data_IF_676084047977
#
_entry.id   IF_676084047977
#
_cell.length_a   1.000
_cell.length_b   1.000
_cell.length_c   1.000
_cell.angle_alpha   90.00
_cell.angle_beta   90.00
_cell.angle_gamma   90.00
#
_symmetry.space_group_name_H-M   'P 1'
#
loop_
_entity.id
_entity.type
_entity.pdbx_description
1 polymer ?
#
# COMPACT_ATOMS: atom_id res chain seq x y z
N UNK A 1 3.49 22.97 -7.69
CA UNK A 1 2.92 22.11 -6.39
C UNK A 1 2.77 20.51 -7.13
N UNK A 2 1.67 20.17 -8.24
CA UNK A 2 1.61 18.95 -8.75
C UNK A 2 2.80 18.42 -9.02
N UNK A 3 3.83 18.61 -9.78
CA UNK A 3 5.42 17.72 -9.79
C UNK A 3 5.91 17.35 -8.49
N UNK A 4 5.58 18.12 -7.34
CA UNK A 4 6.16 17.32 -5.70
C UNK A 4 5.32 16.07 -5.28
N UNK A 5 4.17 16.53 -5.84
CA UNK A 5 3.06 15.31 -4.96
C UNK A 5 3.42 13.92 -5.76
N UNK A 6 3.44 14.11 -7.64
CA UNK A 6 3.84 12.91 -8.32
C UNK A 6 5.15 12.67 -7.69
N UNK A 7 6.01 13.21 -7.62
CA UNK A 7 7.62 12.57 -7.29
C UNK A 7 7.27 12.20 -6.09
N UNK A 8 6.66 12.85 -4.92
CA UNK A 8 6.48 11.68 -3.42
C UNK A 8 5.76 10.49 -3.87
N UNK A 9 4.85 10.55 -4.69
CA UNK A 9 3.78 9.18 -4.79
C UNK A 9 4.81 8.18 -5.75
N UNK A 10 5.87 8.83 -6.41
CA UNK A 10 6.52 7.76 -7.30
C UNK A 10 7.48 6.98 -6.26
N UNK A 11 8.12 8.12 -5.61
CA UNK A 11 9.35 7.70 -4.55
C UNK A 11 8.33 6.43 -3.67
N UNK A 12 7.46 7.00 -3.00
CA UNK A 12 6.34 5.76 -2.06
C UNK A 12 5.84 4.55 -2.71
N UNK A 13 5.62 4.38 -4.00
CA UNK A 13 5.18 3.32 -4.93
C UNK A 13 6.55 2.53 -4.78
N UNK A 14 7.96 3.12 -5.72
CA UNK A 14 9.10 2.20 -5.43
C UNK A 14 9.70 2.03 -4.34
N UNK A 15 9.40 2.77 -3.15
CA UNK A 15 9.71 1.95 -1.95
C UNK A 15 9.44 1.08 -1.45
N UNK A 16 8.12 1.08 -1.62
CA UNK A 16 7.08 -0.59 -1.31
C UNK A 16 7.32 -1.62 -2.16
N UNK A 17 7.72 -0.91 -3.36
CA UNK A 17 8.29 -2.20 -4.38
C UNK A 17 9.00 -3.13 -3.99
N UNK A 18 10.50 -1.89 -3.61
CA UNK A 18 11.90 -2.86 -2.85
C UNK A 18 11.11 -3.16 -1.85
N UNK A 19 10.42 -3.29 -0.56
CA UNK A 19 10.47 -3.96 0.40
C UNK A 19 9.84 -5.22 0.13
N UNK A 20 8.50 -5.26 -0.68
CA UNK A 20 7.87 -6.52 -1.28
C UNK A 20 8.41 -7.12 -2.34
N UNK A 21 9.56 -6.69 -2.73
CA UNK A 21 10.76 -7.67 -3.78
C UNK A 21 11.61 -8.53 -2.35
N UNK A 22 11.70 -7.80 -1.82
CA UNK A 22 12.63 -8.46 -0.57
C UNK A 22 11.61 -9.79 0.00
N UNK A 23 10.40 -9.77 0.02
CA UNK A 23 9.60 -10.93 0.63
C UNK A 23 9.31 -11.97 -0.80
N UNK A 24 9.43 -11.27 -1.86
CA UNK A 24 8.99 -12.07 -3.23
C UNK A 24 9.45 -11.35 -4.14
N UNK A 25 10.28 -11.74 -5.22
CA UNK A 25 10.72 -10.88 -6.66
C UNK A 25 9.37 -10.36 -7.65
N UNK A 26 9.05 -11.65 -7.81
CA UNK A 26 7.73 -11.41 -8.74
C UNK A 26 6.44 -12.15 -8.11
N UNK A 27 5.44 -11.28 -8.16
CA UNK A 27 5.09 -9.98 -8.71
C UNK A 27 5.25 -8.71 -7.56
N UNK A 28 6.14 -8.17 -7.23
CA UNK A 28 6.17 -6.74 -6.11
C UNK A 28 5.47 -6.14 -6.38
N UNK A 29 5.33 -5.57 -7.78
CA UNK A 29 5.03 -3.94 -8.51
C UNK A 29 3.15 -4.04 -8.25
N UNK A 30 2.55 -5.63 -8.35
CA UNK A 30 1.29 -5.70 -8.16
C UNK A 30 0.96 -5.33 -6.51
N UNK A 31 1.73 -6.01 -5.96
CA UNK A 31 1.10 -6.32 -4.65
C UNK A 31 1.69 -4.57 -4.02
N UNK A 32 2.67 -3.94 -4.19
CA UNK A 32 3.00 -2.50 -4.35
C UNK A 32 1.70 -1.49 -4.68
N UNK A 33 1.02 -1.60 -6.08
CA UNK A 33 0.01 -1.09 -6.43
C UNK A 33 -1.12 -1.35 -5.73
N UNK A 34 -1.13 -2.56 -5.57
CA UNK A 34 -2.35 -3.01 -4.41
C UNK A 34 -2.27 -2.31 -2.78
N UNK A 35 -1.08 -2.02 -2.10
CA UNK A 35 -1.03 -1.03 -0.85
C UNK A 35 -1.23 0.20 -0.86
N UNK A 36 -0.69 0.90 -2.17
CA UNK A 36 -0.69 1.66 -2.47
C UNK A 36 -2.18 2.67 -2.95
N UNK A 37 -2.73 1.73 -3.08
CA UNK A 37 -4.41 1.96 -3.25
C UNK A 37 -5.40 2.07 -2.07
N UNK A 38 -4.86 1.11 -1.42
CA UNK A 38 -5.39 0.60 -0.01
C UNK A 38 -5.58 2.19 1.21
N UNK A 39 -3.92 2.49 1.04
CA UNK A 39 -3.17 3.08 1.60
C UNK A 39 -3.71 4.68 1.24
N UNK A 40 -4.33 5.15 0.22
CA UNK A 40 -4.51 6.01 -0.49
C UNK A 40 -6.14 6.24 0.24
N UNK A 41 -6.83 5.11 0.21
CA UNK A 41 -8.30 5.09 0.38
C UNK A 41 -8.40 5.28 1.68
N UNK A 42 -7.34 4.60 2.77
CA UNK A 42 -7.39 5.33 4.28
C UNK A 42 -6.86 6.16 4.69
N UNK A 43 -5.88 7.23 3.75
CA UNK A 43 -5.83 8.52 3.81
C UNK A 43 -6.79 9.80 3.92
N UNK A 44 -8.04 9.05 2.51
CA UNK A 44 -8.87 10.08 2.33
C UNK A 44 -9.88 9.76 3.71
N UNK A 45 -10.37 8.57 3.87
CA UNK A 45 -10.94 7.68 4.85
C UNK A 45 -10.79 8.71 6.56
N UNK A 46 -9.63 8.67 6.92
CA UNK A 46 -9.87 9.22 7.95
C UNK A 46 -9.74 10.10 8.11
N UNK A 47 -10.05 11.36 7.35
CA UNK A 47 -10.75 12.51 8.51
C UNK A 47 -12.46 12.39 8.17
N UNK A 48 -12.97 11.54 7.13
CA UNK A 48 -14.52 11.45 6.63
C UNK A 48 -14.92 10.39 7.72
N UNK A 49 -14.52 9.40 8.11
CA UNK A 49 -14.87 8.14 8.88
C UNK A 49 -14.45 8.28 10.33
N UNK A 50 -14.72 7.10 11.32
CA UNK A 50 -14.02 6.82 12.75
C UNK A 50 -12.59 6.33 12.33
N UNK A 51 -11.55 7.03 12.63
CA UNK A 51 -10.20 7.08 12.14
C UNK A 51 -9.98 5.62 13.23
N UNK A 52 -10.33 4.70 13.50
CA UNK A 52 -9.71 3.68 14.56
C UNK A 52 -10.20 2.54 13.99
N UNK A 53 -11.70 2.57 12.88
CA UNK A 53 -12.05 1.31 12.32
C UNK A 53 -11.54 1.70 10.98
N UNK A 54 -11.09 3.00 10.81
CA UNK A 54 -10.47 2.79 9.14
C UNK A 54 -8.69 2.25 9.41
N UNK A 55 -8.21 2.79 10.47
CA UNK A 55 -7.01 2.02 10.84
C UNK A 55 -6.61 0.61 10.99
N UNK A 56 -8.00 0.04 11.36
CA UNK A 56 -8.25 -1.52 11.85
C UNK A 56 -8.79 -1.69 10.40
N UNK A 57 -9.28 -1.48 9.71
CA UNK A 57 -9.77 -1.97 8.18
C UNK A 57 -8.25 -1.76 7.26
N UNK A 58 -7.16 -0.64 6.62
CA UNK A 58 -6.23 -0.71 6.35
C UNK A 58 -5.39 -1.51 6.99
N UNK A 59 -5.15 -1.73 8.20
CA UNK A 59 -4.06 -2.94 8.80
C UNK A 59 -4.39 -4.43 8.70
N UNK A 60 -5.52 -4.92 8.72
CA UNK A 60 -6.08 -6.00 8.27
C UNK A 60 -5.95 -5.71 6.66
N UNK A 61 -6.40 -5.06 5.56
CA UNK A 61 -5.98 -5.08 4.26
C UNK A 61 -4.31 -5.87 4.01
N UNK A 62 -3.75 -4.89 4.67
CA UNK A 62 -1.98 -5.10 4.35
C UNK A 62 -2.23 -6.69 4.95
N UNK A 63 -2.29 -6.66 6.23
CA UNK A 63 -1.83 -8.21 6.86
C UNK A 63 -2.34 -9.22 5.37
N UNK A 64 -3.56 -9.41 4.74
CA UNK A 64 -4.27 -10.01 3.99
C UNK A 64 -3.10 -10.14 2.44
N UNK A 65 -2.67 -8.21 2.15
CA UNK A 65 -1.92 -8.46 0.89
C UNK A 65 -0.52 -8.96 1.26
N UNK A 66 0.20 -9.57 2.06
CA UNK A 66 1.25 -9.80 3.05
C UNK A 66 0.90 -11.57 2.28
N UNK A 67 0.17 -11.83 3.25
CA UNK A 67 0.13 -13.76 3.11
C UNK A 67 -0.13 -14.07 1.79
N UNK A 68 -1.06 -12.87 0.78
CA UNK A 68 -1.16 -13.45 -0.64
C UNK A 68 0.05 -13.04 -1.38
N UNK A 69 0.40 -12.30 -1.24
CA UNK A 69 1.73 -11.92 -1.73
C UNK A 69 2.80 -12.87 -1.79
N UNK A 70 3.11 -13.43 -0.19
CA UNK A 70 4.06 -14.64 0.09
C UNK A 70 3.83 -15.84 -0.42
N UNK A 71 2.09 -16.17 -0.29
CA UNK A 71 2.09 -17.49 -1.05
C UNK A 71 1.74 -18.00 -2.36
N UNK A 72 1.66 -17.01 -3.24
CA UNK A 72 1.72 -16.72 -4.62
C UNK A 72 2.74 -17.76 -5.25
N UNK A 73 2.46 -18.69 -6.04
CA UNK A 73 3.89 -19.32 -6.71
C UNK A 73 4.44 -18.11 -7.70
#
# INVERSE_FOLDING_TARGET
>A
MHLAVLAHRQWLLDTVTGLLAEIREQPAERAARHFVMMRDGAMAAGCLFDSALVCETFLHGVEGLLKTHAAHP
#
